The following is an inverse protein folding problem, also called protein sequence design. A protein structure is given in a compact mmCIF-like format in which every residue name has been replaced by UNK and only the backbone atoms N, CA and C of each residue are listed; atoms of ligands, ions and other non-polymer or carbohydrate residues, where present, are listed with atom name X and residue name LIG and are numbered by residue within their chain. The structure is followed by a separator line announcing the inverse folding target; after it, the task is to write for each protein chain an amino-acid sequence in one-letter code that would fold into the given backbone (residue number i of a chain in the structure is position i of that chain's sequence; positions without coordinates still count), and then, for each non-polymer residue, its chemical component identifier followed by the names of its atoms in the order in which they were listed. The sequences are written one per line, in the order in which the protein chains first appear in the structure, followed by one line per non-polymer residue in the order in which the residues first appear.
data_IF_224705931823
#
_entry.id   IF_224705931823
#
_cell.length_a   1.000
_cell.length_b   1.000
_cell.length_c   1.000
_cell.angle_alpha   90.00
_cell.angle_beta   90.00
_cell.angle_gamma   90.00
#
_symmetry.space_group_name_H-M   'P 1'
#
loop_
_entity.id
_entity.type
_entity.pdbx_description
1 polymer ?
#
# COMPACT_ATOMS: atom_id res chain seq x y z
N UNK A 1 20.13 -8.99 9.52
CA UNK A 1 19.58 -9.24 10.37
C UNK A 1 18.77 -9.84 10.82
N UNK A 2 18.17 -10.71 11.40
CA UNK A 2 16.88 -11.76 11.42
C UNK A 2 15.93 -10.84 12.56
N UNK A 3 15.07 -10.99 11.95
CA UNK A 3 14.05 -10.30 12.88
C UNK A 3 13.58 -11.47 13.65
N UNK A 4 13.52 -11.10 15.10
CA UNK A 4 13.68 -11.72 16.41
C UNK A 4 11.44 -11.83 16.52
N UNK A 5 11.26 -13.19 16.92
CA UNK A 5 9.93 -13.55 17.21
C UNK A 5 10.18 -13.88 18.62
N UNK A 6 9.38 -13.39 19.12
CA UNK A 6 8.92 -13.44 20.91
C UNK A 6 7.95 -14.89 20.35
N UNK A 7 7.83 -16.27 20.40
CA UNK A 7 6.95 -17.03 20.51
C UNK A 7 5.91 -17.52 21.66
N UNK A 8 6.47 -16.69 22.75
CA UNK A 8 5.44 -17.05 23.56
C UNK A 8 4.56 -15.96 23.91
N UNK A 9 4.20 -15.26 23.19
CA UNK A 9 3.53 -14.51 23.05
C UNK A 9 2.06 -14.81 21.68
N UNK A 10 3.35 -15.53 20.84
CA UNK A 10 2.70 -16.63 19.79
C UNK A 10 1.47 -17.39 20.56
N UNK A 11 2.33 -18.24 21.19
CA UNK A 11 1.53 -19.64 21.89
C UNK A 11 0.48 -19.24 22.80
N UNK A 12 0.88 -18.52 24.27
CA UNK A 12 0.23 -17.68 25.39
C UNK A 12 -1.18 -16.88 24.74
N UNK A 13 -0.88 -16.17 23.45
CA UNK A 13 -1.86 -15.15 23.67
C UNK A 13 -2.64 -15.98 21.79
N UNK A 14 -2.70 -17.15 21.80
CA UNK A 14 -3.42 -17.88 20.65
C UNK A 14 -3.45 -17.19 19.63
N UNK A 15 -2.10 -16.35 18.75
CA UNK A 15 -2.17 -15.62 17.32
C UNK A 15 -2.12 -16.32 16.90
N UNK A 16 -2.93 -15.90 15.85
CA UNK A 16 -2.99 -16.31 14.65
C UNK A 16 -2.54 -15.51 13.27
N UNK A 17 -1.53 -16.04 12.85
CA UNK A 17 -0.18 -15.80 12.10
C UNK A 17 -0.98 -16.03 10.68
N UNK A 18 -0.68 -14.84 9.84
CA UNK A 18 -1.54 -15.21 8.34
C UNK A 18 -0.39 -14.32 7.46
N UNK A 19 0.04 -15.25 6.52
CA UNK A 19 1.66 -14.53 6.11
C UNK A 19 -0.22 -14.33 4.31
N UNK A 20 0.52 -12.93 3.87
CA UNK A 20 -0.22 -12.17 2.60
C UNK A 20 1.20 -12.28 1.68
N UNK A 21 0.74 -12.56 0.51
CA UNK A 21 2.04 -12.77 -0.88
C UNK A 21 1.26 -12.09 -1.71
N UNK A 22 1.74 -11.12 -2.54
CA UNK A 22 0.99 -10.42 -3.49
C UNK A 22 -0.25 -9.97 -3.39
N UNK A 23 -0.80 -10.13 -4.73
CA UNK A 23 -2.81 -9.89 -4.42
C UNK A 23 -3.38 -11.00 -4.81
N UNK A 24 -4.14 -11.24 -4.11
CA UNK A 24 -5.61 -12.24 -4.97
C UNK A 24 -6.44 -11.37 -5.83
N UNK A 25 -5.92 -11.14 -7.09
CA UNK A 25 -6.29 -10.01 -7.70
C UNK A 25 -7.95 -10.35 -8.27
N UNK A 26 -8.40 -11.13 -8.44
CA UNK A 26 -9.80 -10.47 -8.88
C UNK A 26 -11.03 -11.37 -7.74
N UNK A 27 -11.10 -11.62 -6.94
CA UNK A 27 -11.67 -11.33 -5.72
C UNK A 27 -11.83 -9.96 -5.34
N UNK A 28 -10.31 -9.81 -4.94
CA UNK A 28 -9.85 -8.68 -4.12
C UNK A 28 -10.17 -7.62 -4.73
N UNK A 29 -10.09 -7.37 -6.32
CA UNK A 29 -10.74 -6.26 -7.24
C UNK A 29 -11.86 -5.84 -7.09
N UNK A 30 -12.93 -6.90 -6.81
CA UNK A 30 -14.09 -6.93 -6.51
C UNK A 30 -15.41 -5.98 -5.52
N UNK A 31 -13.81 -6.75 -4.72
CA UNK A 31 -14.07 -5.75 -3.09
C UNK A 31 -13.45 -4.52 -2.67
N UNK A 32 -12.54 -4.18 -3.71
CA UNK A 32 -11.70 -2.98 -3.80
C UNK A 32 -12.90 -2.07 -4.40
N UNK A 33 -13.80 -2.43 -5.47
CA UNK A 33 -14.27 -1.29 -6.67
C UNK A 33 -15.78 -1.18 -5.65
N UNK A 34 -16.68 -2.42 -4.51
CA UNK A 34 -17.50 -2.12 -4.26
C UNK A 34 -17.36 -1.15 -3.11
N UNK A 35 -16.08 -1.51 -1.86
CA UNK A 35 -15.77 0.11 -1.07
C UNK A 35 -15.57 1.61 -1.74
N UNK A 36 -14.57 1.31 -3.06
CA UNK A 36 -14.37 2.66 -3.22
C UNK A 36 -16.24 3.53 -3.98
N UNK A 37 -16.75 2.61 -4.99
CA UNK A 37 -18.40 2.86 -5.08
C UNK A 37 -19.31 3.39 -3.61
N UNK A 38 -18.99 2.48 -2.37
CA UNK A 38 -19.45 2.76 -0.86
C UNK A 38 -18.85 3.86 -0.48
N UNK A 39 -17.93 4.37 -1.19
CA UNK A 39 -17.96 5.95 -0.06
C UNK A 39 -16.65 6.13 0.13
N UNK A 40 -15.55 5.21 0.51
CA UNK A 40 -14.20 5.05 0.41
C UNK A 40 -13.31 6.04 -0.19
N UNK A 41 -12.82 7.01 0.12
CA UNK A 41 -12.26 8.31 -0.62
C UNK A 41 -10.72 7.58 -0.55
N UNK A 42 -10.33 7.69 -1.54
CA UNK A 42 -8.47 7.41 -1.62
C UNK A 42 -7.97 8.27 -1.96
N UNK A 43 -8.78 9.39 -2.55
CA UNK A 43 -7.95 10.08 -2.95
C UNK A 43 -6.84 11.34 -2.16
N UNK A 44 -6.94 11.10 -0.71
CA UNK A 44 -5.58 11.59 0.01
C UNK A 44 -4.59 10.64 -0.25
N UNK A 45 -4.51 9.38 -0.32
CA UNK A 45 -3.71 8.70 -0.36
C UNK A 45 -2.32 9.17 -1.79
N UNK A 46 -3.21 9.76 -2.74
CA UNK A 46 -2.01 10.21 -4.14
C UNK A 46 -1.84 11.88 -3.45
N UNK A 47 -0.82 11.94 -3.61
CA UNK A 47 0.36 13.36 -2.78
C UNK A 47 0.36 14.21 -3.74
N UNK A 48 0.76 13.75 -5.33
CA UNK A 48 1.61 13.99 -6.62
C UNK A 48 1.09 13.44 -7.63
N UNK A 49 0.81 14.66 -8.39
CA UNK A 49 0.27 14.50 -9.57
C UNK A 49 0.85 15.46 -10.44
N UNK A 50 1.92 14.60 -11.70
CA UNK A 50 3.17 15.19 -12.30
C UNK A 50 2.86 15.06 -13.68
N UNK A 51 3.42 15.34 -14.45
CA UNK A 51 3.42 15.00 -16.38
C UNK A 51 4.32 14.29 -16.00
N UNK A 52 4.34 13.34 -17.19
CA UNK A 52 5.27 12.04 -17.53
C UNK A 52 6.84 13.26 -17.93
N UNK A 53 7.23 13.80 -18.19
CA UNK A 53 7.94 14.70 -18.48
C UNK A 53 8.82 15.54 -17.12
N UNK A 54 8.48 15.17 -16.34
CA UNK A 54 8.49 15.09 -14.66
C UNK A 54 9.02 13.99 -14.09
N UNK A 55 9.15 12.95 -14.86
CA UNK A 55 9.05 11.95 -13.96
C UNK A 55 10.15 11.56 -12.87
N UNK A 56 11.55 12.35 -13.32
CA UNK A 56 12.74 12.87 -12.15
C UNK A 56 12.12 13.08 -11.29
N UNK A 57 11.61 13.99 -11.28
CA UNK A 57 11.49 14.77 -9.69
C UNK A 57 10.02 13.63 -8.86
N UNK A 58 9.41 13.10 -10.03
CA UNK A 58 8.25 11.89 -8.69
C UNK A 58 9.25 10.99 -8.08
N UNK A 59 10.44 10.62 -8.87
CA UNK A 59 10.85 9.16 -8.03
C UNK A 59 11.88 10.03 -7.18
N UNK A 60 12.41 11.14 -7.19
CA UNK A 60 13.36 11.86 -6.27
C UNK A 60 12.13 12.28 -4.59
N UNK A 61 10.60 12.40 -5.25
CA UNK A 61 9.88 12.49 -4.35
C UNK A 61 9.70 10.95 -3.73
N UNK A 62 9.30 10.24 -4.19
CA UNK A 62 8.91 8.92 -3.72
C UNK A 62 10.45 8.78 -3.00
N UNK A 63 11.94 8.62 -3.09
CA UNK A 63 13.39 8.40 -2.60
C UNK A 63 13.44 9.18 -1.25
N UNK A 64 12.49 10.24 -1.25
CA UNK A 64 12.91 11.15 -0.16
C UNK A 64 11.73 10.81 1.07
N UNK A 65 10.97 10.04 1.07
CA UNK A 65 10.04 9.28 1.76
C UNK A 65 9.06 10.39 2.50
N UNK A 66 8.89 11.64 1.85
CA UNK A 66 7.94 12.76 1.67
C UNK A 66 6.72 12.47 0.66
N UNK A 67 6.28 11.11 0.36
CA UNK A 67 5.17 11.23 -0.29
C UNK A 67 4.34 9.89 -0.06
N UNK A 68 3.77 9.56 -0.29
CA UNK A 68 2.00 8.51 -0.10
C UNK A 68 2.47 8.09 -1.81
N UNK A 69 1.48 7.99 -2.85
CA UNK A 69 1.33 8.10 -4.23
C UNK A 69 1.66 9.21 -4.67
N UNK A 70 2.81 8.84 -6.08
CA UNK A 70 2.43 9.74 -7.18
C UNK A 70 2.03 9.18 -8.22
N UNK A 71 1.52 9.87 -9.07
CA UNK A 71 0.29 9.66 -10.36
C UNK A 71 1.31 10.60 -11.20
N UNK A 72 1.38 9.66 -12.27
CA UNK A 72 1.96 10.41 -13.71
C UNK A 72 1.31 10.37 -14.84
N UNK A 73 0.78 11.67 -15.33
CA UNK A 73 -0.43 11.76 -16.20
C UNK A 73 0.78 12.33 -17.52
N UNK A 74 0.16 11.18 -18.63
CA UNK A 74 0.69 10.65 -19.90
C UNK A 74 0.44 11.69 -20.91
#
# INVERSE_FOLDING_TARGET
AGFEIDWNKVIFKMLNLKGIYGREMFETWYKMIAFVQGGLDLSPVITHRIGIDDFRDGFEAMRSGNSGKVVMDW
#
